data_IF_037174228079
#
_entry.id   IF_037174228079
#
_cell.length_a   1.000
_cell.length_b   1.000
_cell.length_c   1.000
_cell.angle_alpha   90.00
_cell.angle_beta   90.00
_cell.angle_gamma   90.00
#
_symmetry.space_group_name_H-M   'P 1'
#
loop_
_entity.id
_entity.type
_entity.pdbx_description
1 polymer ?
#
# COMPACT_ATOMS: atom_id res chain seq x y z
N UNK A 1 -45.70 -23.46 17.04
CA UNK A 1 -44.45 -22.31 17.28
C UNK A 1 -43.71 -23.01 16.69
N UNK A 2 -42.95 -22.31 15.24
CA UNK A 2 -41.64 -22.26 14.87
C UNK A 2 -40.56 -22.23 16.11
N UNK A 3 -39.75 -23.08 16.13
CA UNK A 3 -38.64 -22.88 17.22
C UNK A 3 -37.46 -22.08 17.12
N UNK A 4 -37.70 -20.88 18.08
CA UNK A 4 -36.51 -19.86 17.85
C UNK A 4 -35.30 -19.61 18.25
N UNK A 5 -34.63 -21.38 18.00
CA UNK A 5 -33.31 -21.52 18.14
C UNK A 5 -32.26 -22.01 17.17
N UNK A 6 -32.53 -21.70 15.96
CA UNK A 6 -31.35 -21.61 14.83
C UNK A 6 -30.33 -20.39 14.87
N UNK A 7 -29.59 -20.57 15.19
CA UNK A 7 -28.59 -19.30 14.92
C UNK A 7 -28.06 -19.37 13.76
N UNK A 8 -27.98 -18.21 13.04
CA UNK A 8 -27.73 -17.85 11.93
C UNK A 8 -25.94 -18.49 11.79
N UNK A 9 -26.25 -19.73 11.12
CA UNK A 9 -24.60 -20.17 10.86
C UNK A 9 -24.28 -19.13 9.48
N UNK A 10 -22.79 -19.25 9.62
CA UNK A 10 -21.92 -18.51 8.58
C UNK A 10 -21.06 -19.12 7.88
N UNK A 11 -20.91 -19.28 6.69
CA UNK A 11 -20.43 -19.84 5.76
C UNK A 11 -19.03 -19.28 5.66
N UNK A 12 -17.73 -19.63 5.45
CA UNK A 12 -16.35 -19.10 4.92
C UNK A 12 -15.96 -19.16 3.68
N UNK A 13 -15.87 -18.76 2.61
CA UNK A 13 -15.01 -18.90 1.28
C UNK A 13 -14.09 -18.26 1.27
N UNK A 14 -12.94 -18.93 0.47
CA UNK A 14 -12.35 -18.69 0.21
C UNK A 14 -12.73 -18.12 -1.58
N UNK A 15 -12.58 -17.46 -2.19
CA UNK A 15 -12.63 -16.56 -3.37
C UNK A 15 -11.02 -16.49 -4.43
N UNK A 16 -10.78 -17.11 -5.06
CA UNK A 16 -9.91 -16.57 -5.67
C UNK A 16 -9.92 -16.10 -7.03
N UNK A 17 -9.49 -14.64 -6.94
CA UNK A 17 -9.85 -13.72 -8.55
C UNK A 17 -8.80 -14.10 -9.45
N UNK A 18 -7.77 -14.51 -9.02
CA UNK A 18 -6.43 -14.11 -9.44
C UNK A 18 -6.19 -15.36 -10.49
N UNK A 19 -5.28 -15.08 -11.31
CA UNK A 19 -4.89 -16.38 -12.65
C UNK A 19 -3.63 -17.03 -11.76
N UNK A 20 -3.54 -17.18 -11.16
CA UNK A 20 -2.72 -18.43 -10.16
C UNK A 20 -3.62 -19.33 -9.66
N UNK A 21 -2.92 -20.65 -9.37
CA UNK A 21 -3.56 -22.14 -8.69
C UNK A 21 -3.34 -21.72 -7.10
N UNK A 22 -4.32 -21.62 -6.35
CA UNK A 22 -3.57 -21.54 -4.82
C UNK A 22 -3.32 -22.87 -4.49
N UNK A 23 -2.33 -22.93 -3.35
CA UNK A 23 -2.10 -24.48 -2.38
C UNK A 23 -2.86 -23.82 -1.16
N UNK A 24 -3.74 -23.87 -0.53
CA UNK A 24 -4.24 -23.15 0.48
C UNK A 24 -4.46 -23.96 1.89
N UNK A 25 -4.58 -23.45 2.86
CA UNK A 25 -4.74 -24.06 4.10
C UNK A 25 -5.48 -23.02 4.90
N UNK A 26 -6.24 -23.63 5.47
CA UNK A 26 -7.29 -22.86 6.87
C UNK A 26 -6.78 -23.68 8.29
N UNK A 27 -6.03 -23.04 9.56
CA UNK A 27 -6.02 -23.51 10.82
C UNK A 27 -6.49 -22.14 11.66
N UNK A 28 -7.31 -22.80 12.64
CA UNK A 28 -8.21 -22.82 13.34
C UNK A 28 -7.10 -22.93 14.85
N UNK A 29 -6.93 -21.52 15.71
CA UNK A 29 -6.10 -21.93 16.85
C UNK A 29 -6.67 -20.78 18.15
N UNK A 30 -6.90 -21.99 19.04
CA UNK A 30 -7.46 -21.91 20.32
C UNK A 30 -6.60 -22.04 21.32
N UNK A 31 -6.41 -20.76 22.18
CA UNK A 31 -5.32 -20.76 23.58
C UNK A 31 -3.81 -20.94 22.52
N UNK A 32 -3.89 -22.45 22.86
CA UNK A 32 -2.43 -23.34 22.44
C UNK A 32 -2.52 -24.57 21.46
N UNK A 33 -3.76 -24.83 21.12
CA UNK A 33 -4.20 -25.85 20.21
C UNK A 33 -4.36 -25.09 18.49
N UNK A 34 -3.59 -25.66 17.63
CA UNK A 34 -3.52 -25.23 16.25
C UNK A 34 -4.49 -27.01 15.17
N UNK A 35 -5.66 -26.63 15.14
CA UNK A 35 -6.21 -26.99 14.82
C UNK A 35 -6.33 -26.84 12.54
N UNK A 36 -5.84 -27.89 12.13
CA UNK A 36 -6.19 -27.71 10.57
C UNK A 36 -7.45 -28.11 10.20
N UNK A 37 -8.00 -27.07 9.49
CA UNK A 37 -9.72 -26.73 9.39
C UNK A 37 -10.13 -26.81 7.68
N UNK A 38 -9.17 -26.96 6.98
CA UNK A 38 -9.01 -26.83 5.20
C UNK A 38 -7.57 -27.06 5.09
N UNK A 39 -7.23 -28.10 4.04
CA UNK A 39 -6.51 -28.16 2.98
C UNK A 39 -6.75 -28.91 1.64
N UNK A 40 -6.21 -27.36 0.42
CA UNK A 40 -6.86 -27.62 -0.42
C UNK A 40 -5.78 -26.90 -1.69
N UNK A 41 -6.50 -27.37 -2.72
CA UNK A 41 -5.81 -26.43 -4.08
C UNK A 41 -6.86 -25.90 -4.20
N UNK A 42 -6.88 -24.18 -5.10
CA UNK A 42 -8.15 -23.51 -5.42
C UNK A 42 -7.93 -23.16 -6.90
N UNK A 43 -8.52 -23.46 -7.66
CA UNK A 43 -7.91 -22.93 -8.88
C UNK A 43 -8.35 -21.69 -9.49
N UNK A 44 -7.95 -20.71 -10.72
CA UNK A 44 -7.88 -19.73 -11.07
C UNK A 44 -9.70 -19.62 -11.33
N UNK A 45 -10.20 -18.21 -10.25
CA UNK A 45 -11.27 -17.76 -10.89
C UNK A 45 -12.07 -18.46 -10.17
N UNK A 46 -11.75 -19.39 -8.76
CA UNK A 46 -12.85 -20.38 -8.00
C UNK A 46 -13.10 -20.05 -6.79
N UNK A 47 -13.89 -20.28 -6.22
CA UNK A 47 -14.25 -19.95 -4.96
C UNK A 47 -14.62 -21.35 -4.03
N UNK A 48 -14.07 -21.82 -2.87
CA UNK A 48 -14.55 -23.14 -2.15
C UNK A 48 -14.93 -22.33 -0.90
N UNK A 49 -15.77 -23.05 0.10
CA UNK A 49 -16.22 -23.30 1.69
C UNK A 49 -14.81 -23.62 2.18
N UNK A 50 -14.28 -22.84 2.79
CA UNK A 50 -13.56 -23.62 4.11
C UNK A 50 -13.55 -23.71 5.05
N UNK A 51 -15.16 -23.54 5.48
CA UNK A 51 -15.41 -23.38 7.11
C UNK A 51 -17.25 -22.81 7.40
N UNK A 52 -17.38 -23.30 8.37
CA UNK A 52 -18.90 -22.79 8.72
C UNK A 52 -18.49 -22.36 10.76
N UNK A 53 -19.81 -21.48 10.81
CA UNK A 53 -19.89 -21.59 12.11
C UNK A 53 -21.25 -21.25 12.38
N UNK A 54 -21.55 -21.01 13.81
CA UNK A 54 -22.49 -20.11 14.54
C UNK A 54 -22.65 -18.80 14.26
N UNK A 55 -23.05 -17.75 14.03
CA UNK A 55 -22.86 -16.59 14.72
C UNK A 55 -23.13 -16.12 15.94
N UNK A 56 -23.86 -17.01 16.62
CA UNK A 56 -24.21 -17.23 18.05
C UNK A 56 -23.07 -17.28 19.00
N UNK A 57 -22.09 -17.86 18.73
CA UNK A 57 -20.98 -17.84 19.20
C UNK A 57 -19.90 -17.38 18.87
N UNK A 58 -19.97 -16.29 18.47
CA UNK A 58 -18.70 -15.59 18.24
C UNK A 58 -17.81 -15.29 18.58
N UNK A 59 -18.15 -14.77 19.98
CA UNK A 59 -16.94 -14.37 20.98
C UNK A 59 -16.60 -15.77 21.47
N UNK A 60 -16.94 -17.37 21.02
CA UNK A 60 -15.64 -18.48 21.24
C UNK A 60 -15.31 -18.40 19.99
N UNK A 61 -15.52 -17.95 18.63
CA UNK A 61 -14.74 -18.39 17.73
C UNK A 61 -13.26 -18.43 17.68
N UNK A 62 -12.56 -19.57 17.08
CA UNK A 62 -11.09 -19.19 17.29
C UNK A 62 -10.43 -18.06 16.70
N UNK A 63 -9.20 -17.98 17.07
CA UNK A 63 -8.21 -17.46 15.63
C UNK A 63 -8.38 -18.02 14.25
N UNK A 64 -8.58 -17.34 13.61
CA UNK A 64 -7.72 -18.38 12.03
C UNK A 64 -7.01 -17.57 11.13
N UNK A 65 -5.90 -18.94 10.82
CA UNK A 65 -4.52 -18.34 10.28
C UNK A 65 -4.69 -19.03 8.81
N UNK A 66 -5.01 -18.28 7.85
CA UNK A 66 -4.92 -19.19 6.34
C UNK A 66 -3.86 -18.31 5.50
N UNK A 67 -3.11 -20.09 4.85
CA UNK A 67 -1.86 -19.29 4.37
C UNK A 67 -2.31 -20.08 2.69
N UNK A 68 -1.98 -19.61 1.97
CA UNK A 68 -1.57 -19.76 0.56
C UNK A 68 -0.32 -19.65 -0.53
N UNK A 69 -0.45 -20.68 -0.93
CA UNK A 69 1.26 -20.65 -1.93
C UNK A 69 0.51 -20.34 -3.88
N UNK A 70 0.71 -19.48 -4.15
CA UNK A 70 0.94 -19.21 -5.57
C UNK A 70 1.06 -20.25 -6.54
N UNK A 71 1.16 -20.94 -7.34
CA UNK A 71 1.40 -21.55 -8.67
C UNK A 71 1.16 -20.89 -9.69
N UNK A 72 1.93 -20.92 -10.74
CA UNK A 72 1.69 -20.87 -12.16
C UNK A 72 2.57 -21.44 -13.02
N UNK A 73 1.56 -22.42 -13.94
CA UNK A 73 2.59 -23.25 -15.52
C UNK A 73 2.62 -22.50 -16.23
N UNK A 74 2.50 -21.09 -16.03
CA UNK A 74 3.18 -19.98 -17.57
C UNK A 74 3.87 -19.22 -16.54
N UNK A 75 5.24 -18.62 -17.37
CA UNK A 75 5.23 -17.14 -16.97
C UNK A 75 4.90 -16.69 -16.40
N UNK A 76 5.46 -15.86 -15.26
CA UNK A 76 4.70 -15.21 -14.35
C UNK A 76 5.64 -14.01 -13.45
N UNK A 77 5.34 -13.35 -12.50
CA UNK A 77 5.89 -12.97 -11.50
C UNK A 77 5.36 -14.10 -10.48
N UNK A 78 6.92 -14.56 -9.74
CA UNK A 78 6.85 -15.03 -8.41
C UNK A 78 6.19 -13.48 -6.78
N UNK A 79 5.48 -14.14 -6.78
CA UNK A 79 4.44 -13.68 -5.64
C UNK A 79 4.30 -14.50 -4.29
N UNK A 80 5.07 -13.51 -3.19
CA UNK A 80 5.50 -14.16 -1.49
C UNK A 80 4.20 -15.23 -1.35
N UNK A 81 4.24 -15.77 -0.45
CA UNK A 81 3.42 -16.81 0.52
C UNK A 81 2.35 -15.64 1.58
N UNK A 82 1.32 -15.81 0.75
CA UNK A 82 0.39 -15.01 1.33
C UNK A 82 -0.09 -16.19 2.69
N UNK A 83 -0.06 -14.85 3.88
CA UNK A 83 -0.16 -15.20 5.22
C UNK A 83 -0.87 -14.21 5.85
N UNK A 84 -2.31 -14.55 6.24
CA UNK A 84 -3.40 -13.44 6.94
C UNK A 84 -3.94 -14.42 8.12
N UNK A 85 -3.92 -13.25 9.17
CA UNK A 85 -4.62 -14.27 10.83
C UNK A 85 -5.58 -13.47 10.62
N UNK A 86 -6.57 -13.25 11.58
CA UNK A 86 -7.65 -12.74 11.93
C UNK A 86 -8.66 -13.55 13.01
N UNK A 87 -9.03 -12.80 13.90
CA UNK A 87 -10.24 -12.24 14.96
C UNK A 87 -11.10 -12.34 14.73
N UNK A 88 -12.10 -12.90 14.31
CA UNK A 88 -13.38 -12.28 13.97
C UNK A 88 -14.31 -11.62 15.43
N UNK A 89 -14.98 -10.27 15.30
CA UNK A 89 -15.59 -9.70 16.03
C UNK A 89 -16.77 -9.08 15.48
N UNK A 90 -18.30 -8.70 16.64
CA UNK A 90 -19.10 -7.84 15.77
C UNK A 90 -18.91 -6.92 14.69
N UNK A 91 -17.77 -6.10 15.16
CA UNK A 91 -17.50 -5.08 13.57
C UNK A 91 -16.98 -6.01 12.09
N UNK A 92 -16.74 -6.77 12.24
CA UNK A 92 -16.40 -7.73 11.09
C UNK A 92 -17.37 -8.01 10.20
N UNK A 93 -19.08 -7.88 10.55
CA UNK A 93 -19.95 -8.01 10.34
C UNK A 93 -21.45 -6.78 10.04
N UNK A 94 -20.38 -5.74 10.33
CA UNK A 94 -21.33 -4.52 10.74
C UNK A 94 -21.48 -3.84 9.27
N UNK A 95 -20.41 -4.54 8.29
CA UNK A 95 -20.65 -3.55 7.33
C UNK A 95 -22.32 -4.24 6.55
N UNK A 96 -22.29 -3.50 5.23
CA UNK A 96 -22.75 -3.91 4.32
C UNK A 96 -22.61 -5.08 3.58
N UNK A 97 -23.51 -6.01 2.97
CA UNK A 97 -22.98 -7.61 2.52
C UNK A 97 -22.73 -7.01 0.49
N UNK A 98 -21.80 -7.31 0.38
CA UNK A 98 -21.56 -6.71 -1.30
C UNK A 98 -21.50 -8.16 -2.16
N UNK A 99 -21.86 -7.86 -3.37
CA UNK A 99 -21.89 -9.25 -4.15
C UNK A 99 -20.85 -9.80 -4.82
N UNK A 100 -20.84 -10.95 -4.58
CA UNK A 100 -19.52 -11.58 -4.96
C UNK A 100 -19.81 -12.27 -6.17
N UNK A 101 -19.50 -11.73 -7.20
CA UNK A 101 -19.84 -12.56 -8.49
C UNK A 101 -19.22 -13.68 -8.81
N UNK A 102 -18.33 -14.84 -8.11
CA UNK A 102 -18.00 -15.63 -8.32
C UNK A 102 -18.84 -16.69 -7.40
N UNK A 103 -19.03 -16.30 -6.19
CA UNK A 103 -19.95 -17.15 -5.22
C UNK A 103 -21.16 -16.41 -5.65
N UNK A 104 -21.74 -15.67 -6.40
CA UNK A 104 -23.20 -15.43 -7.17
C UNK A 104 -23.95 -14.99 -5.81
N UNK A 105 -23.90 -14.70 -4.51
CA UNK A 105 -24.66 -14.43 -3.41
C UNK A 105 -24.02 -13.30 -2.68
N UNK A 106 -24.43 -12.27 -2.00
CA UNK A 106 -24.14 -10.81 -1.47
C UNK A 106 -23.30 -11.80 0.01
N UNK A 107 -22.42 -11.20 0.25
CA UNK A 107 -21.36 -11.66 1.60
C UNK A 107 -20.89 -10.25 2.10
N UNK A 108 -20.06 -10.56 3.70
CA UNK A 108 -19.26 -9.57 4.06
C UNK A 108 -18.17 -10.06 3.51
N UNK A 109 -17.03 -8.81 3.52
CA UNK A 109 -15.68 -9.32 2.40
C UNK A 109 -14.57 -8.96 3.18
N UNK A 110 -13.42 -9.52 2.89
CA UNK A 110 -11.97 -9.37 3.35
C UNK A 110 -11.68 -9.69 2.44
N UNK A 111 -10.57 -8.25 1.82
CA UNK A 111 -9.48 -9.05 0.93
C UNK A 111 -8.13 -9.34 1.45
N UNK A 112 -7.95 -10.00 1.29
CA UNK A 112 -6.32 -10.93 2.18
C UNK A 112 -5.52 -10.68 1.78
N UNK A 113 -5.03 -10.90 -0.15
CA UNK A 113 -4.14 -10.63 -0.73
C UNK A 113 -3.36 -9.02 -0.59
N UNK A 114 -4.13 -7.84 -0.16
CA UNK A 114 -3.64 -6.82 0.29
C UNK A 114 -2.37 -6.85 1.47
N UNK A 115 -1.68 -6.29 1.68
CA UNK A 115 -0.18 -6.17 2.75
C UNK A 115 -1.54 -5.11 4.06
N UNK A 116 -1.78 -6.03 4.93
CA UNK A 116 -2.09 -5.46 6.19
C UNK A 116 -0.94 -4.19 6.20
N UNK A 117 -1.38 -3.00 6.48
CA UNK A 117 -0.31 -1.94 7.16
C UNK A 117 -0.40 -2.58 8.61
N UNK A 118 1.21 -3.48 8.97
CA UNK A 118 0.84 -3.97 10.21
C UNK A 118 1.38 -2.86 10.83
N UNK A 119 0.50 -2.19 11.75
CA UNK A 119 0.35 -0.93 12.16
C UNK A 119 0.69 -2.02 13.67
N UNK A 120 1.48 -2.03 13.96
CA UNK A 120 2.03 -3.29 15.24
C UNK A 120 1.84 -2.11 16.34
N UNK A 121 0.60 -2.42 17.11
CA UNK A 121 0.13 -2.64 18.49
C UNK A 121 1.44 -2.20 19.28
N UNK A 122 2.35 -3.45 19.31
CA UNK A 122 3.80 -3.03 20.12
C UNK A 122 4.95 -2.13 19.74
N UNK A 123 4.46 -1.59 18.60
CA UNK A 123 5.58 -0.45 17.98
C UNK A 123 4.56 0.84 18.00
N UNK A 124 3.20 0.68 18.18
CA UNK A 124 2.71 1.53 19.38
C UNK A 124 3.13 2.71 20.59
N UNK A 125 3.06 1.35 21.28
CA UNK A 125 3.47 1.65 23.29
C UNK A 125 4.91 2.14 22.91
N UNK A 126 5.74 1.41 22.31
CA UNK A 126 7.16 1.93 22.36
C UNK A 126 7.19 3.66 21.69
N UNK A 127 6.04 3.96 20.72
CA UNK A 127 5.75 5.06 20.26
C UNK A 127 5.45 5.98 21.30
N UNK A 128 4.75 6.04 22.49
CA UNK A 128 3.57 6.81 23.47
C UNK A 128 5.21 6.67 24.70
N UNK A 129 5.71 6.36 24.89
CA UNK A 129 6.73 6.39 25.88
C UNK A 129 8.54 7.16 25.60
N UNK A 130 8.46 7.28 23.97
CA UNK A 130 9.29 8.53 23.21
C UNK A 130 9.23 9.75 24.00
N UNK A 131 10.05 10.70 24.69
CA UNK A 131 9.52 12.28 24.69
C UNK A 131 9.62 12.89 23.51
N UNK A 132 8.42 13.37 23.17
CA UNK A 132 7.87 14.25 22.19
C UNK A 132 9.10 14.65 21.25
N UNK A 133 9.42 13.24 20.10
CA UNK A 133 10.39 13.74 19.51
C UNK A 133 9.96 14.69 18.60
N UNK A 134 10.04 15.91 18.72
CA UNK A 134 10.11 17.33 17.50
C UNK A 134 9.42 16.78 16.23
N UNK A 135 8.20 16.94 16.58
CA UNK A 135 7.08 17.14 14.56
C UNK A 135 8.93 17.53 14.06
N UNK A 136 9.03 16.78 13.14
CA UNK A 136 10.25 16.91 12.00
C UNK A 136 9.74 18.14 11.59
N UNK A 137 10.04 19.41 11.84
CA UNK A 137 9.22 20.87 11.15
C UNK A 137 9.25 20.32 9.39
N UNK A 138 8.52 20.06 9.06
CA UNK A 138 8.80 20.25 7.68
C UNK A 138 9.75 21.26 7.23
N UNK A 139 10.92 20.94 7.03
CA UNK A 139 11.76 22.55 6.84
C UNK A 139 11.31 23.21 6.04
N UNK A 140 10.75 24.42 6.23
CA UNK A 140 10.68 25.28 4.64
C UNK A 140 11.78 25.08 3.49
N UNK A 141 11.05 24.34 2.58
CA UNK A 141 12.13 24.44 1.15
C UNK A 141 12.89 25.63 0.72
N UNK A 142 14.13 25.74 1.04
CA UNK A 142 14.32 26.66 -0.01
C UNK A 142 13.19 26.86 -1.36
N UNK A 143 13.72 28.26 -1.56
CA UNK A 143 12.92 28.86 -3.11
C UNK A 143 13.54 27.70 -4.02
N UNK A 144 15.18 27.59 -3.62
CA UNK A 144 15.82 27.02 -5.01
C UNK A 144 16.04 25.86 -4.28
N UNK A 145 15.87 24.51 -5.24
CA UNK A 145 15.87 23.14 -4.91
C UNK A 145 17.18 22.49 -6.16
N UNK A 146 18.45 22.47 -6.16
CA UNK A 146 19.39 21.75 -6.42
C UNK A 146 19.28 20.09 -7.05
N UNK A 147 18.83 19.79 -7.75
CA UNK A 147 18.55 17.97 -8.04
C UNK A 147 19.91 17.68 -8.62
N UNK A 148 21.25 17.94 -9.30
CA UNK A 148 22.25 17.42 -9.56
C UNK A 148 22.86 16.26 -8.55
N UNK A 149 23.38 15.47 -8.98
CA UNK A 149 23.28 13.90 -8.23
C UNK A 149 24.54 14.00 -7.09
N UNK A 150 25.67 14.77 -7.04
CA UNK A 150 26.58 15.42 -6.75
C UNK A 150 26.00 16.49 -5.65
N UNK A 151 25.01 17.24 -5.24
CA UNK A 151 24.65 17.53 -4.10
C UNK A 151 23.90 16.38 -3.37
N UNK A 152 23.50 15.58 -4.03
CA UNK A 152 22.24 14.79 -3.35
C UNK A 152 23.12 13.65 -2.42
N UNK A 153 24.17 13.67 -3.29
CA UNK A 153 24.49 12.17 -2.56
C UNK A 153 26.48 12.03 -2.78
N UNK A 154 27.16 11.58 -1.85
CA UNK A 154 28.52 11.87 -1.88
C UNK A 154 29.48 10.50 -3.07
N UNK A 155 28.62 9.31 -3.21
CA UNK A 155 28.71 8.39 -3.05
C UNK A 155 28.24 7.99 -5.00
N UNK A 156 28.08 8.68 -5.34
CA UNK A 156 27.18 8.97 -6.88
C UNK A 156 28.13 7.94 -7.98
N UNK A 157 29.57 8.02 -8.23
CA UNK A 157 29.99 7.30 -9.13
C UNK A 157 29.91 5.76 -9.24
N UNK A 158 28.91 5.46 -7.80
CA UNK A 158 28.67 3.83 -7.79
C UNK A 158 27.13 3.95 -8.02
N UNK A 159 26.79 4.65 -8.51
CA UNK A 159 25.13 4.44 -9.20
C UNK A 159 24.94 4.18 -10.59
N UNK A 160 23.96 3.56 -10.90
CA UNK A 160 23.76 3.19 -12.44
C UNK A 160 22.53 4.54 -13.14
N UNK A 161 22.67 5.21 -13.71
CA UNK A 161 21.64 6.22 -14.47
C UNK A 161 20.49 6.05 -13.92
N UNK A 162 19.83 4.99 -14.08
CA UNK A 162 18.49 4.39 -13.38
C UNK A 162 18.07 4.79 -11.89
N UNK A 163 19.31 4.59 -11.20
CA UNK A 163 19.10 5.06 -9.52
C UNK A 163 19.71 6.40 -9.34
N UNK A 164 20.55 7.18 -9.96
CA UNK A 164 20.65 8.54 -10.06
C UNK A 164 19.60 9.31 -10.23
N UNK A 165 18.74 8.94 -11.49
CA UNK A 165 17.45 9.59 -11.95
C UNK A 165 16.02 9.43 -10.47
N UNK A 166 16.78 8.22 -10.03
CA UNK A 166 15.39 7.81 -9.31
C UNK A 166 15.27 8.96 -7.84
N UNK A 167 16.95 8.88 -7.66
CA UNK A 167 17.03 9.87 -6.37
C UNK A 167 16.47 11.25 -6.82
N UNK A 168 17.19 11.38 -7.70
CA UNK A 168 16.83 13.13 -7.86
C UNK A 168 14.96 13.65 -8.25
N UNK A 169 14.34 12.24 -8.32
CA UNK A 169 12.92 12.70 -8.59
C UNK A 169 11.99 12.56 -7.44
N UNK A 170 12.91 11.46 -6.31
CA UNK A 170 12.50 11.55 -4.83
C UNK A 170 12.55 12.75 -4.23
N UNK A 171 13.94 13.11 -4.17
CA UNK A 171 13.94 14.64 -3.49
C UNK A 171 13.09 15.56 -4.31
N UNK A 172 13.35 15.29 -5.36
CA UNK A 172 11.72 16.59 -6.31
C UNK A 172 10.86 16.93 -5.90
N UNK A 173 10.04 15.21 -6.30
CA UNK A 173 8.99 15.25 -4.73
C UNK A 173 8.67 15.97 -3.44
N UNK A 174 9.88 15.46 -3.23
CA UNK A 174 9.53 15.37 -1.15
C UNK A 174 9.51 17.22 -1.07
N UNK A 175 10.55 18.00 -2.05
CA UNK A 175 10.65 19.09 -1.97
C UNK A 175 8.75 20.11 -2.30
N UNK A 176 8.88 19.23 -3.87
CA UNK A 176 7.55 19.52 -4.08
C UNK A 176 6.19 19.45 -2.98
N UNK A 177 6.06 18.06 -2.68
CA UNK A 177 5.44 18.44 -1.41
C UNK A 177 5.38 19.06 -0.34
N UNK A 178 6.66 19.60 0.08
CA UNK A 178 7.03 20.93 1.25
C UNK A 178 6.07 21.63 0.66
N UNK A 179 6.66 22.32 -0.24
CA UNK A 179 6.47 23.64 -0.98
C UNK A 179 4.55 24.06 -0.77
N UNK A 180 4.34 22.86 -1.41
CA UNK A 180 2.77 22.74 -0.89
C UNK A 180 1.93 22.79 0.67
N UNK A 181 2.60 21.49 1.25
CA UNK A 181 2.41 22.25 2.68
C UNK A 181 2.68 23.39 3.04
N UNK A 182 3.74 24.18 3.22
CA UNK A 182 4.17 25.42 3.22
C UNK A 182 3.61 26.59 2.67
N UNK A 183 2.38 26.25 1.59
CA UNK A 183 1.74 27.23 0.69
C UNK A 183 2.53 28.30 0.09
N UNK A 184 3.82 27.62 -0.41
CA UNK A 184 4.71 28.66 -1.17
C UNK A 184 3.91 29.03 -2.59
N UNK A 185 4.40 30.03 -2.98
CA UNK A 185 3.86 30.52 -4.16
C UNK A 185 4.37 30.11 -5.52
N UNK A 186 5.62 29.71 -5.02
CA UNK A 186 6.76 29.11 -5.97
C UNK A 186 7.77 28.44 -5.75
N UNK A 187 8.41 27.79 -6.66
CA UNK A 187 9.48 27.26 -6.04
C UNK A 187 10.15 26.55 -7.36
N UNK A 188 11.87 26.65 -7.70
CA UNK A 188 12.51 26.49 -8.61
C UNK A 188 13.27 25.20 -8.04
N UNK A 189 13.44 24.60 -9.26
CA UNK A 189 13.88 22.92 -9.41
C UNK A 189 15.43 23.40 -10.55
N UNK A 190 16.78 23.31 -10.08
CA UNK A 190 17.79 22.96 -10.77
C UNK A 190 18.68 21.72 -11.18
N UNK A 191 17.89 21.24 -12.37
CA UNK A 191 18.21 19.91 -13.03
C UNK A 191 19.20 19.59 -13.50
N UNK A 192 19.82 21.19 -13.97
CA UNK A 192 20.77 21.09 -15.16
C UNK A 192 20.27 20.39 -16.43
N UNK A 193 21.22 20.53 -17.71
CA UNK A 193 21.05 21.26 -19.05
C UNK A 193 20.96 19.57 -19.56
N UNK A 194 21.83 18.71 -19.22
CA UNK A 194 21.84 17.06 -19.66
C UNK A 194 21.33 16.43 -21.27
N UNK A 195 20.65 15.17 -20.61
CA UNK A 195 19.99 14.72 -22.11
C UNK A 195 18.34 14.94 -21.83
N UNK A 196 18.09 15.79 -20.52
CA UNK A 196 16.81 15.92 -20.65
C UNK A 196 15.86 15.00 -20.05
N UNK A 197 16.47 14.09 -19.79
CA UNK A 197 15.54 13.21 -19.01
C UNK A 197 14.59 13.52 -17.92
N UNK A 198 15.52 13.93 -16.93
CA UNK A 198 14.85 14.78 -15.03
C UNK A 198 14.24 15.67 -15.55
N UNK A 199 14.50 16.38 -16.82
CA UNK A 199 13.38 17.71 -16.83
C UNK A 199 12.37 16.70 -17.36
N UNK A 200 12.21 16.23 -18.39
CA UNK A 200 10.68 15.06 -18.81
C UNK A 200 9.77 14.44 -17.71
N UNK A 201 10.61 13.43 -17.13
CA UNK A 201 10.29 13.29 -15.72
C UNK A 201 9.39 14.11 -14.88
N UNK A 202 10.05 15.36 -14.14
CA UNK A 202 9.67 16.18 -13.43
C UNK A 202 8.20 16.94 -14.47
N UNK A 203 8.39 17.16 -15.13
CA UNK A 203 7.15 18.06 -16.46
C UNK A 203 6.03 16.93 -16.40
N UNK A 204 6.25 15.61 -16.33
CA UNK A 204 5.34 14.65 -16.12
C UNK A 204 4.78 14.49 -15.02
N UNK A 205 5.35 14.53 -13.68
CA UNK A 205 4.86 14.73 -12.46
C UNK A 205 3.77 16.03 -12.03
N UNK A 206 4.47 17.10 -12.37
CA UNK A 206 4.18 18.33 -12.64
C UNK A 206 2.42 18.59 -13.03
N UNK A 207 3.12 18.11 -14.28
CA UNK A 207 2.19 18.45 -15.19
C UNK A 207 0.60 17.59 -14.84
N UNK A 208 0.12 16.68 -14.05
CA UNK A 208 -0.25 16.03 -14.04
C UNK A 208 -1.10 16.24 -12.27
N UNK A 209 -0.43 17.69 -11.67
CA UNK A 209 -0.79 17.36 -9.76
C UNK A 209 -1.26 18.47 -9.93
N UNK A 210 -2.26 18.19 -8.93
CA UNK A 210 -3.76 18.99 -8.81
C UNK A 210 -3.38 20.53 -8.27
N UNK A 211 -2.47 20.64 -7.48
CA UNK A 211 -1.58 21.61 -6.69
C UNK A 211 -0.92 22.34 -7.13
N UNK A 212 -0.49 22.50 -8.39
CA UNK A 212 0.45 22.83 -9.17
C UNK A 212 -0.40 23.30 -9.88
N UNK A 213 -0.44 25.07 -10.34
CA UNK A 213 -1.40 26.26 -11.24
C UNK A 213 -0.87 26.00 -13.00
N UNK A 214 0.87 26.20 -12.56
CA UNK A 214 1.81 26.21 -13.90
C UNK A 214 3.15 25.90 -13.52
N UNK A 215 3.94 25.58 -14.77
CA UNK A 215 5.30 25.84 -14.47
C UNK A 215 5.68 26.27 -16.01
N UNK A 216 7.63 26.72 -15.86
CA UNK A 216 8.15 27.50 -16.91
C UNK A 216 9.99 27.22 -16.80
N UNK A 217 10.36 27.14 -17.65
CA UNK A 217 11.60 27.19 -17.57
C UNK A 217 12.56 28.25 -16.83
N UNK A 218 13.11 28.41 -15.49
CA UNK A 218 13.66 29.54 -14.54
C UNK A 218 14.00 30.27 -14.88
N UNK A 219 14.04 31.34 -14.75
CA UNK A 219 15.32 33.06 -14.90
C UNK A 219 16.90 32.32 -15.66
N UNK A 220 16.95 32.37 -16.90
CA UNK A 220 17.29 32.06 -18.22
C UNK A 220 19.03 32.41 -17.56
N UNK A 221 18.83 33.68 -17.68
CA UNK A 221 20.51 34.33 -17.38
C UNK A 221 21.06 34.18 -16.04
N UNK A 222 20.17 33.43 -15.16
CA UNK A 222 20.75 32.76 -14.22
C UNK A 222 21.40 30.91 -13.73
N UNK A 223 20.75 30.45 -14.59
CA UNK A 223 20.43 28.79 -14.87
C UNK A 223 20.62 28.49 -16.23
N UNK A 224 20.61 29.32 -17.12
CA UNK A 224 20.72 28.79 -18.33
C UNK A 224 19.22 27.98 -19.19
N UNK A 225 18.96 27.13 -19.14
CA UNK A 225 18.39 26.03 -19.30
C UNK A 225 18.17 24.83 -18.34
N UNK A 226 18.29 25.23 -17.54
CA UNK A 226 18.86 24.13 -16.80
C UNK A 226 17.68 23.89 -15.07
N UNK A 227 17.03 24.85 -15.45
CA UNK A 227 15.79 24.85 -14.02
C UNK A 227 14.73 24.84 -14.72
N UNK A 228 13.55 24.93 -13.46
CA UNK A 228 12.16 25.05 -13.37
C UNK A 228 11.16 25.55 -12.43
N UNK A 229 10.31 26.69 -12.81
CA UNK A 229 9.68 27.74 -11.66
C UNK A 229 8.66 27.02 -11.66
N UNK A 230 8.06 25.93 -10.56
CA UNK A 230 6.57 25.97 -10.46
C UNK A 230 5.88 26.67 -9.57
N UNK A 231 4.73 27.61 -9.83
CA UNK A 231 3.81 28.22 -9.56
C UNK A 231 2.69 26.99 -8.69
N UNK A 232 2.45 27.01 -7.73
CA UNK A 232 1.62 26.37 -6.51
C UNK A 232 0.26 27.26 -6.22
N UNK A 233 -1.00 26.45 -6.25
CA UNK A 233 -2.39 26.82 -5.72
C UNK A 233 -2.64 27.48 -4.20
#
# INVERSE_FOLDING_TARGET
>A
MPDASKGSVVYFYLVNESSYQLLATLSTEKETRIKGSYAGIIAPKAVVKIYSASLTELSNWPRFKIQALYYSGLESNSKDPLNYDIKFSAKNFSGAKKMVPLLKQQAWTTQIDEEELIIDAQKLKESFFKPAQEKKEIEKPGKEIDLHIEKLRDDHQFLSNTEMLNIQLEVFQKALDAAIVHKLPSIIFIHGVGNGTLKYEMQKIIGKHQQVKTFMDAYKEKFGYGATEVFLK
#
